data_IF_142171296585
#
_entry.id   IF_142171296585
#
_cell.length_a   1.000
_cell.length_b   1.000
_cell.length_c   1.000
_cell.angle_alpha   90.00
_cell.angle_beta   90.00
_cell.angle_gamma   90.00
#
_symmetry.space_group_name_H-M   'P 1'
#
loop_
_entity.id
_entity.type
_entity.pdbx_description
1 polymer ?
#
# COMPACT_ATOMS: atom_id res chain seq x y z
N UNK A 1 -6.74 14.00 1.34
CA UNK A 1 -6.55 12.86 2.23
C UNK A 1 -5.48 12.77 1.23
N UNK A 2 -3.75 12.42 1.47
CA UNK A 2 -2.74 11.96 0.56
C UNK A 2 -2.62 10.14 0.67
N UNK A 3 -2.78 9.77 -0.43
CA UNK A 3 -2.19 8.43 -0.96
C UNK A 3 -1.81 7.36 0.38
N UNK A 4 -0.62 8.12 0.94
CA UNK A 4 0.45 7.79 2.29
C UNK A 4 -0.63 7.04 3.13
N UNK A 5 -0.80 8.33 3.67
CA UNK A 5 -1.97 8.25 4.68
C UNK A 5 -3.39 7.18 4.26
N UNK A 6 -4.26 7.14 3.62
CA UNK A 6 -5.15 6.32 3.10
C UNK A 6 -4.57 4.34 3.06
N UNK A 7 -3.32 4.49 2.56
CA UNK A 7 -2.41 3.22 2.92
C UNK A 7 -1.94 2.56 3.96
N UNK A 8 -1.68 3.67 4.57
CA UNK A 8 -1.13 3.81 5.89
C UNK A 8 -2.33 3.29 7.07
N UNK A 9 -3.10 4.02 7.35
CA UNK A 9 -4.58 3.26 7.72
C UNK A 9 -5.06 2.26 7.16
N UNK A 10 -4.92 1.76 6.21
CA UNK A 10 -5.74 0.55 5.76
C UNK A 10 -4.86 -0.91 6.37
N UNK A 11 -3.16 -0.63 6.08
CA UNK A 11 -2.41 -1.32 6.52
C UNK A 11 -2.30 -1.63 8.28
N UNK A 12 -2.46 -0.62 8.68
CA UNK A 12 -2.57 -0.59 10.38
C UNK A 12 -3.36 -0.99 10.52
N UNK A 13 -4.79 -0.76 10.26
CA UNK A 13 -6.40 -1.66 10.50
C UNK A 13 -5.73 -3.49 10.08
N UNK A 14 -5.05 -3.71 8.92
CA UNK A 14 -5.28 -5.32 9.20
C UNK A 14 -3.80 -5.86 10.12
N UNK A 15 -3.48 -5.13 10.31
CA UNK A 15 -2.56 -5.70 11.64
C UNK A 15 -3.12 -5.64 12.93
N UNK A 16 -4.10 -4.64 13.45
CA UNK A 16 -4.73 -4.16 14.60
C UNK A 16 -6.35 -5.10 14.34
N UNK A 17 -7.36 -5.19 13.34
CA UNK A 17 -8.68 -6.12 13.40
C UNK A 17 -8.28 -7.60 13.74
N UNK A 18 -7.43 -8.22 13.22
CA UNK A 18 -6.85 -9.96 13.69
C UNK A 18 -6.12 -10.10 15.07
N UNK A 19 -5.52 -9.06 15.66
CA UNK A 19 -5.24 -8.88 16.85
C UNK A 19 -6.35 -8.55 18.08
N UNK A 20 -7.57 -7.70 17.69
CA UNK A 20 -8.83 -7.50 18.32
C UNK A 20 -9.44 -8.49 17.98
N UNK A 21 -10.01 -9.86 17.29
CA UNK A 21 -10.74 -10.68 17.26
C UNK A 21 -10.06 -11.87 18.10
N UNK A 22 -8.45 -11.66 18.16
CA UNK A 22 -7.84 -12.87 18.60
C UNK A 22 -7.98 -12.32 20.25
N UNK A 23 -8.16 -11.08 20.94
CA UNK A 23 -7.90 -10.83 22.10
C UNK A 23 -9.42 -10.90 22.25
N UNK A 24 -10.73 -10.99 21.70
CA UNK A 24 -11.97 -11.30 21.95
C UNK A 24 -12.19 -12.50 21.74
N UNK A 25 -11.57 -13.90 21.07
CA UNK A 25 -11.59 -15.32 21.43
C UNK A 25 -10.66 -15.33 22.79
N UNK A 26 -9.65 -14.86 22.87
CA UNK A 26 -9.32 -15.41 24.70
C UNK A 26 -10.30 -14.63 25.59
N UNK A 27 -10.89 -13.48 25.51
CA UNK A 27 -11.76 -13.00 26.26
C UNK A 27 -12.78 -14.14 26.85
N UNK A 28 -13.58 -15.05 25.79
CA UNK A 28 -14.34 -15.75 25.82
C UNK A 28 -13.77 -17.13 26.41
N UNK A 29 -12.44 -17.69 26.21
CA UNK A 29 -11.96 -18.92 25.84
C UNK A 29 -11.24 -19.63 27.45
N UNK A 30 -11.57 -20.51 28.01
CA UNK A 30 -11.09 -21.36 29.13
C UNK A 30 -9.88 -21.56 28.92
N UNK A 31 -8.93 -21.13 29.85
CA UNK A 31 -7.38 -21.24 29.98
C UNK A 31 -6.83 -19.91 29.77
N UNK A 32 -7.25 -19.06 29.69
CA UNK A 32 -6.70 -17.77 29.25
C UNK A 32 -7.53 -16.49 30.61
N UNK A 33 -6.10 -15.29 30.43
CA UNK A 33 -6.86 -14.25 31.29
C UNK A 33 -7.89 -13.53 30.47
N UNK A 34 -9.15 -13.67 30.84
CA UNK A 34 -10.20 -13.39 30.20
C UNK A 34 -10.30 -11.65 30.68
N UNK A 35 -10.02 -11.64 31.65
CA UNK A 35 -10.30 -9.61 32.18
C UNK A 35 -9.03 -8.82 31.58
N UNK A 36 -7.91 -9.31 31.53
CA UNK A 36 -6.83 -8.65 31.03
C UNK A 36 -6.76 -8.91 29.29
N UNK A 37 -7.48 -10.23 28.45
CA UNK A 37 -7.83 -9.55 27.13
C UNK A 37 -8.85 -8.62 26.95
N UNK A 38 -9.63 -8.46 27.70
CA UNK A 38 -10.55 -7.46 27.40
C UNK A 38 -10.47 -5.96 27.94
N UNK A 39 -9.72 -5.95 28.72
CA UNK A 39 -8.89 -5.18 29.03
C UNK A 39 -8.39 -4.15 27.53
N UNK A 40 -6.99 -5.37 27.30
CA UNK A 40 -6.57 -5.38 25.80
C UNK A 40 -7.19 -4.80 24.71
N UNK A 41 -8.39 -5.74 24.98
CA UNK A 41 -8.95 -5.54 23.41
C UNK A 41 -9.68 -3.99 23.45
N UNK A 42 -10.15 -3.02 24.65
CA UNK A 42 -10.31 -1.70 24.77
C UNK A 42 -9.58 -1.12 24.41
N UNK A 43 -8.27 -1.15 24.67
CA UNK A 43 -7.28 -0.22 24.09
C UNK A 43 -7.30 -0.21 22.67
N UNK A 44 -7.05 -1.76 22.18
CA UNK A 44 -6.83 -1.52 20.47
C UNK A 44 -7.64 -1.18 19.70
N UNK A 45 -8.94 -1.76 19.67
CA UNK A 45 -10.05 -1.40 19.35
C UNK A 45 -10.66 0.32 19.31
N UNK A 46 -9.73 1.06 20.33
CA UNK A 46 -9.65 2.57 20.74
C UNK A 46 -9.12 2.95 19.63
N UNK A 47 -7.74 2.18 19.27
CA UNK A 47 -6.92 3.06 18.64
C UNK A 47 -7.02 2.68 17.44
N UNK A 48 -7.53 1.15 17.07
CA UNK A 48 -8.00 1.53 15.03
C UNK A 48 -9.20 2.31 15.13
N UNK A 49 -10.10 2.92 16.19
CA UNK A 49 -10.69 3.95 15.69
C UNK A 49 -10.46 4.86 15.05
N UNK A 50 -8.95 5.53 16.79
CA UNK A 50 -8.57 7.14 16.48
C UNK A 50 -7.91 7.22 15.35
N UNK A 51 -7.00 6.10 15.03
CA UNK A 51 -6.66 5.78 13.33
C UNK A 51 -7.30 5.78 12.07
N UNK A 52 -8.15 5.47 12.61
CA UNK A 52 -9.44 5.27 11.43
C UNK A 52 -10.30 6.60 11.32
N UNK A 53 -10.18 7.58 12.01
CA UNK A 53 -10.80 8.97 11.88
C UNK A 53 -9.78 9.97 12.32
N UNK A 54 -8.63 9.36 12.19
CA UNK A 54 -7.45 10.66 12.06
C UNK A 54 -7.48 11.25 10.29
N UNK A 55 -8.26 12.49 9.96
CA UNK A 55 -8.48 13.61 8.85
C UNK A 55 -7.14 14.01 8.14
N UNK A 56 -5.79 13.64 8.65
CA UNK A 56 -4.84 14.02 7.81
C UNK A 56 -4.21 15.42 8.15
N UNK A 57 -2.65 16.13 8.23
CA UNK A 57 -2.33 17.18 7.85
C UNK A 57 -1.92 17.80 6.74
N UNK A 58 -1.99 16.37 5.77
CA UNK A 58 -1.67 16.99 4.13
C UNK A 58 -0.05 16.93 4.49
N UNK A 59 0.63 16.65 5.18
CA UNK A 59 2.47 16.34 5.55
C UNK A 59 2.07 15.29 5.96
N UNK A 60 2.88 13.98 5.33
CA UNK A 60 2.89 12.66 5.26
C UNK A 60 3.95 12.08 6.62
N UNK A 61 4.80 12.83 6.48
CA UNK A 61 6.01 12.93 7.72
C UNK A 61 5.45 13.31 9.26
N UNK A 62 4.69 14.24 8.77
CA UNK A 62 3.76 14.85 10.26
C UNK A 62 2.87 13.44 10.65
N UNK A 63 2.02 13.19 9.81
CA UNK A 63 0.95 11.99 10.14
C UNK A 63 1.86 10.99 10.07
N UNK A 64 2.64 10.23 9.83
CA UNK A 64 3.82 9.14 10.10
C UNK A 64 3.85 9.13 11.50
N UNK A 65 4.42 10.55 12.31
CA UNK A 65 4.98 11.07 13.25
C UNK A 65 3.74 10.82 14.29
N UNK A 66 2.65 10.93 13.96
CA UNK A 66 1.59 11.26 15.07
C UNK A 66 0.72 9.98 15.07
N UNK A 67 0.91 9.00 14.30
CA UNK A 67 0.47 7.02 14.56
C UNK A 67 1.22 6.89 15.30
N UNK A 68 2.83 7.20 15.07
CA UNK A 68 3.58 6.81 15.67
C UNK A 68 3.58 7.12 17.42
N UNK A 69 2.82 8.18 17.89
CA UNK A 69 2.76 8.50 19.13
C UNK A 69 1.13 8.22 19.42
N UNK A 70 0.13 8.08 18.77
CA UNK A 70 -0.83 7.30 18.83
C UNK A 70 -0.31 5.78 19.43
N UNK A 71 0.39 5.09 18.86
CA UNK A 71 0.65 3.75 18.80
C UNK A 71 1.41 3.48 20.21
N UNK A 72 2.29 4.46 20.82
CA UNK A 72 3.14 4.59 22.01
C UNK A 72 2.01 4.83 23.20
N UNK A 73 1.05 5.88 22.44
CA UNK A 73 0.44 5.93 24.10
C UNK A 73 -0.47 4.56 24.12
N UNK A 74 -0.92 3.47 23.14
CA UNK A 74 -1.76 2.60 23.34
C UNK A 74 -0.89 1.47 23.65
N UNK A 75 0.19 1.58 23.56
CA UNK A 75 1.12 0.25 24.26
C UNK A 75 1.68 0.61 25.53
N UNK A 76 1.89 1.99 26.28
CA UNK A 76 2.08 2.01 27.37
C UNK A 76 1.28 1.62 28.09
N UNK A 77 -0.13 2.29 27.91
CA UNK A 77 -1.73 1.45 28.48
C UNK A 77 -1.99 0.17 28.57
N UNK A 78 -0.99 -0.55 27.47
CA UNK A 78 -0.96 -1.94 27.26
C UNK A 78 -0.21 -2.35 28.45
N UNK A 79 1.04 -1.79 28.47
CA UNK A 79 1.95 -2.45 29.27
C UNK A 79 1.63 -2.19 30.81
N UNK A 80 0.70 -1.22 31.74
CA UNK A 80 0.06 -1.06 32.77
C UNK A 80 -0.98 -1.74 33.18
N UNK A 81 -1.76 -2.35 31.66
CA UNK A 81 -2.60 -3.41 31.94
C UNK A 81 -2.18 -5.14 32.04
N UNK A 82 -1.26 -5.23 31.10
CA UNK A 82 -0.48 -6.66 31.88
C UNK A 82 0.19 -6.88 33.10
N UNK A 83 0.97 -5.69 33.65
CA UNK A 83 1.01 -5.61 35.10
C UNK A 83 0.60 -5.43 35.98
N UNK A 84 -0.84 -5.15 36.06
CA UNK A 84 -2.03 -4.96 37.24
C UNK A 84 -2.08 -6.22 36.99
N UNK A 85 -2.42 -7.07 35.93
CA UNK A 85 -2.62 -8.36 36.13
C UNK A 85 -1.64 -10.15 36.16
N UNK A 86 -0.58 -9.05 37.09
CA UNK A 86 0.75 -9.79 36.76
C UNK A 86 1.61 -10.72 35.65
N UNK A 87 1.16 -9.91 34.31
CA UNK A 87 1.81 -10.37 33.46
C UNK A 87 3.36 -9.45 33.07
N UNK A 88 3.90 -10.16 32.44
CA UNK A 88 5.35 -9.17 31.69
C UNK A 88 4.73 -8.15 31.25
N UNK A 89 5.22 -7.10 31.83
CA UNK A 89 5.86 -5.99 31.22
C UNK A 89 5.46 -5.61 29.27
N UNK A 90 6.47 -6.08 29.15
CA UNK A 90 7.08 -5.89 27.86
C UNK A 90 6.85 -7.35 26.73
N UNK A 91 6.32 -8.38 26.90
CA UNK A 91 6.09 -9.84 26.49
C UNK A 91 4.52 -9.82 26.13
N UNK A 92 4.44 -10.88 24.82
CA UNK A 92 3.47 -10.69 24.74
C UNK A 92 2.58 -10.65 23.30
N UNK A 93 1.53 -11.21 22.34
CA UNK A 93 1.44 -11.08 21.53
C UNK A 93 0.77 -9.15 20.95
N UNK A 94 0.63 -8.58 21.87
CA UNK A 94 -0.30 -7.36 22.09
C UNK A 94 0.81 -6.79 21.76
N UNK A 95 1.87 -6.33 22.92
CA UNK A 95 3.19 -5.80 22.20
C UNK A 95 3.84 -5.91 21.30
N UNK A 96 4.13 -7.25 20.72
CA UNK A 96 4.89 -7.49 20.02
C UNK A 96 4.37 -6.96 18.40
N UNK A 97 2.76 -6.96 18.67
CA UNK A 97 2.34 -5.98 17.87
C UNK A 97 2.36 -4.83 17.38
N UNK A 98 2.15 -3.98 18.81
CA UNK A 98 2.33 -2.40 18.82
C UNK A 98 4.05 -1.82 18.43
N UNK A 99 4.66 -2.83 18.77
CA UNK A 99 6.50 -2.36 18.36
C UNK A 99 6.44 -2.71 17.20
N UNK A 100 6.22 -3.69 16.49
CA UNK A 100 6.21 -3.82 14.90
C UNK A 100 5.66 -2.84 13.97
N UNK A 101 4.35 -2.52 14.26
CA UNK A 101 3.28 -1.71 13.74
C UNK A 101 4.23 -0.42 13.94
N UNK A 102 4.95 0.52 15.15
CA UNK A 102 5.37 1.90 15.18
C UNK A 102 6.89 1.50 14.39
N UNK A 103 7.32 0.44 14.11
CA UNK A 103 8.62 0.29 13.01
C UNK A 103 8.20 0.55 11.68
N UNK A 104 7.22 -0.21 11.42
CA UNK A 104 6.72 -0.15 10.43
C UNK A 104 6.20 0.52 9.55
N UNK A 105 5.39 1.65 10.30
CA UNK A 105 5.01 3.57 10.17
C UNK A 105 6.46 3.80 9.53
N UNK A 106 7.68 3.97 10.29
CA UNK A 106 8.36 4.69 10.53
C UNK A 106 9.11 3.79 8.92
N UNK A 107 9.71 2.87 9.13
CA UNK A 107 10.42 1.82 7.58
C UNK A 107 9.55 2.36 6.36
N UNK A 108 7.91 2.21 6.76
CA UNK A 108 7.33 3.00 5.03
C UNK A 108 7.40 4.16 4.68
N UNK A 109 7.16 5.14 5.80
CA UNK A 109 7.79 6.53 5.45
C UNK A 109 9.16 6.47 4.71
N UNK A 110 10.00 5.84 5.31
CA UNK A 110 11.01 6.23 4.76
C UNK A 110 11.60 5.51 3.63
N UNK A 111 11.01 4.12 3.11
CA UNK A 111 11.23 3.46 1.70
C UNK A 111 10.37 4.91 1.04
N UNK A 112 9.24 5.45 1.00
CA UNK A 112 8.46 6.14 0.22
C UNK A 112 9.33 7.61 -0.07
N UNK A 113 10.18 8.19 1.16
CA UNK A 113 10.97 9.10 0.77
C UNK A 113 12.43 8.83 -0.03
N UNK A 114 12.68 7.55 0.26
CA UNK A 114 13.88 6.87 -0.79
C UNK A 114 13.72 7.33 -2.49
N UNK A 115 12.68 7.03 -2.81
CA UNK A 115 12.52 7.29 -4.18
C UNK A 115 12.56 9.21 -4.77
N UNK A 116 13.17 8.28 -6.17
CA UNK A 116 13.39 9.58 -6.56
C UNK A 116 12.20 10.63 -7.23
N UNK A 117 11.46 9.75 -7.22
CA UNK A 117 10.78 10.86 -7.57
C UNK A 117 8.95 10.12 -6.57
N UNK A 118 8.29 11.62 -5.75
CA UNK A 118 7.76 12.01 -4.60
C UNK A 118 6.26 11.05 -4.69
N UNK A 119 6.21 9.62 -3.69
CA UNK A 119 4.91 9.77 -3.65
C UNK A 119 4.14 9.60 -2.53
N UNK A 120 5.25 10.95 -1.29
CA UNK A 120 4.67 11.46 -0.26
C UNK A 120 4.43 12.80 -0.95
N UNK A 121 3.17 13.12 0.30
CA UNK A 121 2.28 14.05 0.17
C UNK A 121 1.58 14.41 -1.24
N UNK A 122 1.12 13.59 -1.74
CA UNK A 122 0.41 13.20 -2.86
C UNK A 122 -1.18 13.41 -2.55
N UNK A 123 -2.11 14.18 -2.92
CA UNK A 123 -3.36 14.22 -2.61
C UNK A 123 -4.24 13.03 -3.61
N UNK A 124 -4.79 12.22 -3.07
CA UNK A 124 -6.02 11.25 -4.04
C UNK A 124 -6.34 12.02 -4.57
N UNK A 125 -6.71 12.08 -5.79
CA UNK A 125 -7.64 12.33 -6.74
C UNK A 125 -8.13 11.03 -7.31
N UNK A 126 -9.41 10.67 -7.93
CA UNK A 126 -9.79 9.60 -8.46
C UNK A 126 -9.46 9.69 -10.44
N UNK A 127 -7.73 9.73 -10.50
CA UNK A 127 -7.36 9.46 -11.80
C UNK A 127 -6.66 8.28 -11.93
N UNK A 128 -6.61 7.99 -13.72
CA UNK A 128 -6.20 6.62 -13.31
C UNK A 128 -4.49 6.36 -13.01
N UNK A 129 -3.89 7.73 -13.08
CA UNK A 129 -2.67 7.78 -12.14
C UNK A 129 -2.54 7.55 -11.38
N UNK A 130 -3.23 8.54 -9.88
CA UNK A 130 -3.13 8.33 -8.38
C UNK A 130 -4.07 6.26 -8.11
N UNK A 131 -4.86 5.90 -9.13
CA UNK A 131 -4.94 4.69 -8.94
C UNK A 131 -3.84 3.34 -8.70
N UNK A 132 -2.79 4.05 -9.82
CA UNK A 132 -1.59 3.19 -10.12
C UNK A 132 -0.51 3.62 -8.59
N UNK A 133 -0.79 4.67 -8.34
CA UNK A 133 0.44 5.40 -7.31
C UNK A 133 -0.28 4.47 -6.17
N UNK A 134 -1.65 5.03 -5.70
CA UNK A 134 -2.52 4.02 -4.59
C UNK A 134 -1.72 2.67 -4.26
N UNK A 135 -2.35 1.48 -4.90
CA UNK A 135 -1.43 0.37 -5.23
C UNK A 135 -0.35 -0.06 -5.61
N UNK A 136 0.19 0.78 -5.80
CA UNK A 136 1.93 0.95 -6.05
C UNK A 136 2.51 1.05 -4.55
N UNK A 137 1.78 2.10 -3.94
CA UNK A 137 1.94 2.54 -2.22
C UNK A 137 1.53 1.13 -1.27
N UNK A 138 0.36 0.81 -1.57
CA UNK A 138 -0.28 -0.66 -0.50
C UNK A 138 0.90 -1.26 -0.88
N UNK A 139 1.50 -1.92 -2.49
CA UNK A 139 2.28 -3.18 -2.23
C UNK A 139 3.64 -2.95 -1.59
N UNK A 140 4.43 -1.30 -1.62
CA UNK A 140 5.49 -1.35 -0.94
C UNK A 140 4.90 -1.77 0.93
N UNK A 141 4.16 -1.08 1.03
CA UNK A 141 3.63 -1.12 2.46
C UNK A 141 3.32 -2.52 2.98
N UNK A 142 2.52 -3.67 2.18
CA UNK A 142 2.39 -4.98 2.23
C UNK A 142 3.43 -5.86 2.67
N UNK A 143 4.81 -5.37 1.56
CA UNK A 143 5.77 -5.85 1.86
C UNK A 143 6.81 -5.34 3.35
N UNK A 144 6.49 -4.68 3.86
CA UNK A 144 7.01 -3.66 5.18
C UNK A 144 6.09 -4.57 6.35
N UNK A 145 4.78 -4.31 6.04
CA UNK A 145 4.36 -4.50 7.26
C UNK A 145 3.61 -6.62 7.51
N UNK A 146 3.63 -7.10 6.50
CA UNK A 146 3.61 -8.55 6.18
C UNK A 146 4.49 -9.26 5.81
N UNK A 147 6.02 -9.02 5.67
CA UNK A 147 7.37 -9.71 5.06
C UNK A 147 6.74 -11.37 5.20
N UNK A 148 6.85 -11.79 3.80
CA UNK A 148 6.72 -12.89 3.46
C UNK A 148 8.05 -13.82 3.85
N UNK A 149 8.35 -14.75 4.59
CA UNK A 149 9.62 -15.05 4.72
C UNK A 149 9.56 -16.32 3.80
N UNK A 150 10.80 -16.39 3.74
CA UNK A 150 11.64 -17.25 2.38
C UNK A 150 11.38 -17.12 1.02
N UNK A 151 11.05 -15.61 0.64
CA UNK A 151 11.19 -14.71 -1.03
C UNK A 151 13.04 -14.74 -1.27
N UNK A 152 12.90 -14.68 -2.44
CA UNK A 152 14.15 -14.33 -2.81
C UNK A 152 14.00 -13.08 -2.45
N UNK A 153 14.86 -12.15 -1.93
CA UNK A 153 14.87 -10.91 -1.52
C UNK A 153 15.25 -10.30 -2.99
N UNK A 154 16.35 -10.59 -3.25
CA UNK A 154 16.69 -10.33 -5.25
C UNK A 154 15.61 -10.07 -5.90
N UNK A 155 14.49 -11.21 -6.16
CA UNK A 155 13.25 -10.97 -6.74
C UNK A 155 12.44 -9.87 -6.73
N UNK A 156 12.54 -9.62 -5.06
CA UNK A 156 11.50 -8.36 -4.87
C UNK A 156 12.03 -7.39 -4.70
N UNK A 157 13.32 -7.24 -4.66
CA UNK A 157 14.31 -5.77 -5.43
C UNK A 157 14.63 -5.65 -6.66
N UNK A 158 14.51 -6.61 -7.29
CA UNK A 158 14.17 -6.24 -8.69
C UNK A 158 13.29 -5.98 -9.06
N UNK A 159 12.01 -6.66 -8.46
CA UNK A 159 10.65 -6.14 -8.78
C UNK A 159 10.08 -4.63 -8.03
N UNK A 160 10.51 -4.39 -6.97
CA UNK A 160 10.42 -2.65 -6.98
C UNK A 160 11.39 -1.83 -7.27
N UNK A 161 12.82 -2.48 -7.66
CA UNK A 161 13.41 -1.61 -8.57
C UNK A 161 12.93 -0.51 -10.00
N UNK A 162 12.00 -2.14 -10.36
CA UNK A 162 11.57 -2.09 -11.96
C UNK A 162 10.09 -1.07 -11.84
N UNK A 163 9.54 -1.03 -11.00
CA UNK A 163 8.38 -0.52 -9.99
C UNK A 163 8.78 0.71 -10.23
N UNK A 164 9.73 1.37 -9.36
CA UNK A 164 9.99 2.61 -9.25
C UNK A 164 10.31 3.72 -11.00
N UNK A 165 10.80 2.54 -11.62
CA UNK A 165 11.23 3.35 -13.10
C UNK A 165 9.34 3.34 -13.54
N UNK A 166 9.19 2.54 -13.85
CA UNK A 166 7.66 2.46 -14.45
C UNK A 166 6.67 3.99 -13.62
N UNK A 167 6.53 3.88 -12.26
CA UNK A 167 5.97 4.88 -11.57
C UNK A 167 6.63 6.34 -12.15
N UNK A 168 7.94 6.45 -12.13
CA UNK A 168 8.52 7.80 -12.74
C UNK A 168 8.25 7.96 -14.11
N UNK A 169 8.08 6.99 -15.22
CA UNK A 169 7.46 7.11 -16.74
C UNK A 169 6.27 7.70 -16.76
N UNK A 170 5.15 6.94 -15.32
CA UNK A 170 4.13 7.16 -15.38
C UNK A 170 3.79 8.83 -14.99
N UNK A 171 4.17 9.22 -14.22
CA UNK A 171 4.93 10.80 -14.21
C UNK A 171 5.24 11.62 -15.06
N UNK A 172 5.71 11.22 -16.11
CA UNK A 172 6.54 11.86 -17.12
C UNK A 172 5.26 11.94 -18.69
N UNK A 173 4.52 10.87 -18.55
CA UNK A 173 3.72 10.37 -19.66
C UNK A 173 2.11 11.46 -19.39
N UNK A 174 1.69 11.33 -18.00
CA UNK A 174 0.53 11.75 -17.77
C UNK A 174 0.39 13.26 -17.47
N UNK A 175 -0.52 13.69 -17.82
CA UNK A 175 -0.09 15.36 -17.95
C UNK A 175 -1.97 15.97 -17.16
N UNK A 176 -1.75 16.52 -16.11
CA UNK A 176 -3.51 16.75 -16.13
C UNK A 176 -4.07 17.41 -16.66
N UNK A 177 -3.50 17.94 -17.85
CA UNK A 177 -4.51 18.28 -19.30
C UNK A 177 -5.18 17.11 -20.49
N UNK A 178 -4.49 15.97 -20.01
CA UNK A 178 -5.00 14.96 -20.80
C UNK A 178 -6.49 14.22 -20.24
N UNK A 179 -7.34 13.94 -21.04
CA UNK A 179 -8.82 13.28 -20.90
C UNK A 179 -8.47 11.82 -20.45
N UNK A 180 -9.82 11.36 -19.92
CA UNK A 180 -9.70 9.99 -19.54
C UNK A 180 -9.22 8.81 -19.89
N UNK A 181 -9.57 9.10 -21.26
CA UNK A 181 -9.26 8.13 -22.43
C UNK A 181 -8.11 7.79 -22.45
N UNK A 182 -7.42 9.32 -22.57
CA UNK A 182 -6.15 8.91 -22.74
C UNK A 182 -5.16 9.00 -21.47
N UNK A 183 -5.81 9.32 -20.29
CA UNK A 183 -4.81 8.85 -19.63
C UNK A 183 -4.98 7.58 -18.75
N UNK A 184 -6.19 6.66 -19.45
CA UNK A 184 -6.20 5.44 -19.02
C UNK A 184 -5.36 4.85 -20.14
N UNK A 185 -5.46 4.83 -21.34
CA UNK A 185 -4.68 4.23 -22.14
C UNK A 185 -2.94 4.00 -21.87
N UNK A 186 -2.26 5.38 -21.38
CA UNK A 186 -0.89 5.41 -21.11
C UNK A 186 -1.07 4.42 -19.59
N UNK A 187 -1.94 4.74 -18.73
CA UNK A 187 -1.92 4.26 -17.30
C UNK A 187 -1.83 2.62 -17.37
N UNK A 188 -2.60 1.91 -18.61
CA UNK A 188 -2.63 0.63 -19.26
C UNK A 188 -1.68 0.60 -19.44
N UNK A 189 -1.10 0.73 -20.77
CA UNK A 189 0.42 0.55 -21.42
C UNK A 189 1.39 0.35 -20.02
N UNK A 190 1.58 1.18 -19.25
CA UNK A 190 2.76 1.18 -18.02
C UNK A 190 2.55 -0.19 -17.26
N UNK A 191 1.13 -0.56 -16.99
CA UNK A 191 0.78 -1.95 -16.29
C UNK A 191 1.24 -3.47 -17.10
N UNK A 192 0.99 -3.12 -18.31
CA UNK A 192 1.30 -4.09 -19.06
C UNK A 192 2.73 -3.99 -19.18
N UNK A 193 3.41 -3.31 -19.49
CA UNK A 193 5.07 -2.93 -19.45
C UNK A 193 5.76 -3.43 -18.06
N UNK A 194 5.21 -3.14 -17.14
CA UNK A 194 5.43 -3.55 -15.52
C UNK A 194 4.90 -5.12 -15.08
N UNK A 195 3.79 -6.03 -15.84
CA UNK A 195 3.69 -7.18 -16.01
C UNK A 195 4.69 -8.02 -16.61
N UNK A 196 4.83 -7.24 -17.44
CA UNK A 196 5.76 -7.87 -18.40
C UNK A 196 7.40 -7.96 -17.70
N UNK A 197 7.88 -7.04 -17.04
CA UNK A 197 9.12 -6.90 -16.33
C UNK A 197 8.78 -7.46 -15.06
N UNK A 198 7.60 -7.92 -14.30
CA UNK A 198 7.71 -8.39 -13.15
C UNK A 198 7.62 -10.08 -13.55
N UNK A 199 7.27 -10.53 -14.83
CA UNK A 199 6.86 -11.80 -15.65
C UNK A 199 8.80 -12.12 -15.69
N UNK A 200 9.46 -11.60 -16.03
CA UNK A 200 11.15 -11.91 -16.45
C UNK A 200 11.85 -11.85 -15.06
N UNK A 201 11.21 -11.11 -13.98
CA UNK A 201 11.88 -10.68 -12.91
C UNK A 201 11.68 -12.52 -11.95
N UNK A 202 10.37 -13.03 -12.30
CA UNK A 202 10.29 -14.45 -12.16
C UNK A 202 11.09 -15.57 -12.52
N UNK A 203 10.84 -15.49 -13.96
CA UNK A 203 11.15 -16.38 -15.04
C UNK A 203 12.81 -16.43 -14.96
N UNK A 204 13.12 -15.76 -14.48
CA UNK A 204 15.30 -16.09 -14.31
C UNK A 204 15.48 -17.60 -13.53
N UNK A 205 14.80 -17.89 -12.92
CA UNK A 205 15.11 -19.73 -12.59
C UNK A 205 14.37 -20.53 -12.88
N UNK A 206 13.71 -20.17 -13.98
CA UNK A 206 13.34 -21.45 -15.24
C UNK A 206 13.83 -21.29 -16.23
N UNK A 207 14.68 -22.37 -16.72
CA UNK A 207 15.46 -21.96 -18.49
C UNK A 207 14.37 -21.58 -19.20
N UNK A 208 15.17 -20.28 -20.01
CA UNK A 208 13.86 -19.97 -20.88
C UNK A 208 13.51 -20.15 -22.04
N UNK A 209 12.32 -20.76 -22.11
CA UNK A 209 11.38 -20.57 -23.47
C UNK A 209 11.22 -19.22 -23.86
N UNK A 210 11.78 -19.30 -25.45
CA UNK A 210 12.20 -17.97 -26.04
C UNK A 210 10.51 -18.04 -26.64
N UNK A 211 9.81 -17.16 -26.68
CA UNK A 211 8.81 -16.79 -27.90
C UNK A 211 9.31 -15.67 -28.08
N UNK A 212 9.33 -15.82 -29.46
CA UNK A 212 10.18 -14.05 -30.09
C UNK A 212 8.59 -13.36 -30.49
N UNK A 213 8.86 -11.69 -29.61
CA UNK A 213 8.03 -11.06 -30.38
C UNK A 213 8.80 -9.97 -31.35
N UNK A 214 8.28 -9.85 -32.63
CA UNK A 214 8.60 -9.02 -32.90
C UNK A 214 8.59 -7.47 -32.85
N UNK A 215 9.36 -6.41 -32.84
CA UNK A 215 9.17 -5.12 -32.48
C UNK A 215 9.35 -4.50 -33.98
N UNK A 216 7.97 -3.74 -34.72
CA UNK A 216 8.28 -2.63 -35.52
C UNK A 216 7.02 -1.51 -35.26
N UNK A 217 8.25 -0.42 -34.95
CA UNK A 217 7.29 0.84 -34.87
C UNK A 217 6.26 1.19 -34.59
N UNK A 218 6.02 1.96 -33.33
CA UNK A 218 4.80 2.59 -32.78
C UNK A 218 3.45 1.86 -32.66
N UNK A 219 2.83 1.67 -31.19
CA UNK A 219 1.84 1.44 -31.00
C UNK A 219 1.59 -0.33 -31.15
N UNK A 220 1.72 -1.03 -29.88
CA UNK A 220 1.61 -2.17 -29.70
C UNK A 220 0.02 -2.60 -28.81
N UNK A 221 -0.84 -1.70 -29.69
CA UNK A 221 -2.66 -2.45 -29.35
C UNK A 221 -3.18 -3.57 -29.18
N UNK A 222 -2.21 -4.52 -28.03
CA UNK A 222 -2.96 -5.67 -27.69
C UNK A 222 -3.90 -5.35 -26.89
N UNK A 223 -4.76 -4.89 -26.82
CA UNK A 223 -5.82 -4.56 -26.37
C UNK A 223 -6.69 -6.15 -25.64
N UNK A 224 -6.00 -6.53 -25.02
CA UNK A 224 -6.24 -7.94 -24.33
C UNK A 224 -8.54 -7.68 -23.19
N UNK A 225 -8.85 -7.48 -24.09
CA UNK A 225 -10.50 -7.56 -22.66
C UNK A 225 -9.87 -8.40 -21.88
N UNK A 226 -10.24 -8.76 -21.00
CA UNK A 226 -10.67 -9.36 -20.03
C UNK A 226 -9.77 -10.23 -19.17
N UNK A 227 -8.75 -10.27 -19.67
CA UNK A 227 -7.52 -11.38 -18.98
C UNK A 227 -6.86 -11.08 -18.01
N UNK A 228 -6.47 -11.28 -16.20
CA UNK A 228 -5.70 -10.56 -15.54
C UNK A 228 -4.44 -10.24 -16.31
N UNK A 229 -4.10 -9.29 -15.95
CA UNK A 229 -2.71 -8.67 -16.58
C UNK A 229 -1.33 -9.65 -16.10
N UNK A 230 -1.44 -9.89 -14.49
CA UNK A 230 -1.15 -10.50 -13.72
C UNK A 230 -1.72 -11.93 -13.08
N UNK A 231 -0.67 -12.99 -13.35
CA UNK A 231 -1.51 -14.52 -12.47
C UNK A 231 -1.46 -14.10 -11.00
N UNK A 232 -2.62 -14.88 -10.32
CA UNK A 232 -2.61 -14.72 -9.24
C UNK A 232 -1.33 -15.59 -8.22
N UNK A 233 -0.47 -16.22 -9.04
CA UNK A 233 0.78 -16.49 -9.19
C UNK A 233 2.05 -15.79 -8.69
N UNK A 234 1.77 -14.33 -9.49
CA UNK A 234 3.09 -13.56 -9.42
C UNK A 234 3.13 -13.39 -7.85
N UNK A 235 2.35 -13.25 -7.20
CA UNK A 235 2.19 -13.00 -5.84
C UNK A 235 1.65 -11.52 -5.76
N UNK A 236 2.01 -10.62 -4.47
CA UNK A 236 0.97 -9.26 -4.00
C UNK A 236 1.22 -8.37 -5.23
N UNK A 237 2.61 -8.12 -5.66
CA UNK A 237 2.57 -6.78 -6.83
C UNK A 237 1.41 -7.58 -8.05
N UNK A 238 1.19 -8.59 -8.23
CA UNK A 238 0.25 -8.95 -9.51
C UNK A 238 -1.13 -8.93 -9.02
N UNK A 239 -1.32 -9.04 -8.08
CA UNK A 239 -2.63 -8.96 -7.04
C UNK A 239 -2.79 -7.48 -6.99
N UNK A 240 -2.15 -6.80 -6.85
CA UNK A 240 -2.02 -5.02 -6.65
C UNK A 240 -2.62 -4.76 -8.33
N UNK A 241 -1.46 -4.70 -9.36
CA UNK A 241 -1.79 -4.03 -10.21
C UNK A 241 -2.61 -4.69 -11.11
N UNK A 242 -3.32 -5.53 -10.79
CA UNK A 242 -4.52 -6.07 -11.52
C UNK A 242 -5.78 -5.86 -10.96
N UNK A 243 -6.06 -5.23 -9.80
CA UNK A 243 -6.91 -4.34 -8.83
C UNK A 243 -6.75 -2.80 -9.64
N UNK A 244 -5.56 -2.53 -9.51
CA UNK A 244 -5.23 -1.08 -10.37
C UNK A 244 -5.67 -1.38 -11.56
N UNK A 245 -5.61 -1.99 -12.63
CA UNK A 245 -6.00 -2.36 -13.93
C UNK A 245 -7.94 -1.96 -14.21
N UNK A 246 -8.07 -3.11 -13.62
CA UNK A 246 -9.56 -3.04 -13.34
C UNK A 246 -10.02 -2.10 -13.17
N UNK A 247 -9.93 -1.24 -12.12
CA UNK A 247 -10.18 0.06 -11.33
C UNK A 247 -10.35 0.81 -12.58
N UNK A 248 -8.77 1.34 -13.76
CA UNK A 248 -8.55 2.23 -14.17
C UNK A 248 -9.52 1.77 -15.87
N UNK A 249 -9.84 0.55 -15.85
CA UNK A 249 -10.51 0.13 -16.87
C UNK A 249 -12.34 0.55 -16.78
N UNK A 250 -12.97 0.64 -15.48
CA UNK A 250 -13.98 0.72 -15.31
C UNK A 250 -14.25 2.12 -14.56
N UNK A 251 -13.20 2.86 -14.50
CA UNK A 251 -13.21 4.57 -14.40
C UNK A 251 -14.37 5.10 -15.26
N UNK A 252 -15.17 6.35 -15.01
CA UNK A 252 -16.40 6.51 -15.61
C UNK A 252 -16.24 8.40 -15.62
N UNK A 253 -16.25 8.95 -16.31
CA UNK A 253 -16.19 10.17 -16.12
C UNK A 253 -17.04 11.09 -15.12
N UNK A 254 -18.21 10.37 -14.68
CA UNK A 254 -18.61 10.53 -13.62
C UNK A 254 -17.74 10.66 -12.15
N UNK A 255 -16.71 9.59 -12.36
CA UNK A 255 -16.24 9.68 -11.29
C UNK A 255 -14.66 10.10 -11.33
N UNK A 256 -13.85 10.69 -12.58
CA UNK A 256 -12.98 10.77 -12.81
C UNK A 256 -12.91 12.70 -12.09
N UNK A 257 -12.26 12.64 -11.32
CA UNK A 257 -11.02 14.23 -10.55
C UNK A 257 -10.21 14.33 -11.25
N UNK A 258 -10.22 15.48 -12.34
CA UNK A 258 -9.01 16.08 -12.86
C UNK A 258 -8.55 16.87 -11.93
N UNK A 259 -7.03 17.16 -11.67
CA UNK A 259 -6.83 18.52 -10.80
C UNK A 259 -7.10 19.60 -11.62
N UNK A 260 -7.80 20.36 -10.80
CA UNK A 260 -8.58 21.91 -10.98
C UNK A 260 -7.26 22.98 -11.08
N UNK A 261 -7.29 22.93 -12.69
CA UNK A 261 -5.91 23.74 -13.54
C UNK A 261 -6.39 25.02 -13.30
N UNK A 262 -6.09 26.07 -12.50
CA UNK A 262 -6.60 27.35 -12.74
C UNK A 262 -5.97 27.98 -13.76
N UNK A 263 -6.70 28.41 -14.58
CA UNK A 263 -6.33 29.32 -15.65
C UNK A 263 -6.11 30.75 -15.59
N UNK A 264 -4.55 30.37 -15.23
CA UNK A 264 -4.23 31.64 -14.75
C UNK A 264 -3.00 31.98 -15.71
N UNK A 265 -2.91 31.87 -17.17
CA UNK A 265 -1.76 32.19 -17.97
C UNK A 265 -2.96 32.20 -19.51
N UNK A 266 -3.40 32.91 -19.79
CA UNK A 266 -3.95 33.65 -21.33
C UNK A 266 -4.30 35.03 -20.84
N UNK A 267 -3.39 35.84 -20.00
CA UNK A 267 -3.69 37.30 -19.81
C UNK A 267 -1.95 38.18 -19.72
N UNK A 268 -1.18 37.81 -20.84
CA UNK A 268 0.02 38.76 -20.98
C UNK A 268 0.15 38.70 -22.14
#
# INVERSE_FOLDING_TARGET
>A
MTIFLMVLKKLIKEQLSPLSIGLDKKAKSVGYNTDLSTDQKEVIDKLEADILRFEGSGNDETDAAKFGELIDKAREKIQIIREKYGESRDEGDTITCLNKLKLHTNDFHKKLESFKFSLLNKEYSETPENVCYYHATYYFGEEIFAPKKGLDIKIREQKEAKLEKRLQSLSELIKPTHTLDEQRERSIQVLDDLASDNKLAIKKDEAPVTVPGMSFWGVSLTLSGVTDYFSASEGRMGVQFNLAARKIRDMSEDKFEPPVVSQIENQM
#
